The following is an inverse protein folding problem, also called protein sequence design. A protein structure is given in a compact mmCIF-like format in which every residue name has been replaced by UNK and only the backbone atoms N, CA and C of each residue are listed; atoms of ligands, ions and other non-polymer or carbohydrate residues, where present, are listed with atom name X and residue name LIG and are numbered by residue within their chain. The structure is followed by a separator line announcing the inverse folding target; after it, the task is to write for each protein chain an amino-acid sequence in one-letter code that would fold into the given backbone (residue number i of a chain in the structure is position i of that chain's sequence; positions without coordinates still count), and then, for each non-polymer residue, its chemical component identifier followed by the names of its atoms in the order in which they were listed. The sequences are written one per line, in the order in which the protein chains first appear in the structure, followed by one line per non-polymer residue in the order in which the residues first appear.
data_IF_961142301133
#
_entry.id   IF_961142301133
#
_cell.length_a   1.000
_cell.length_b   1.000
_cell.length_c   1.000
_cell.angle_alpha   90.00
_cell.angle_beta   90.00
_cell.angle_gamma   90.00
#
_symmetry.space_group_name_H-M   'P 1'
#
loop_
_entity.id
_entity.type
_entity.pdbx_description
1 polymer ?
#
# COMPACT_ATOMS: atom_id res chain seq x y z
N UNK A 1 73.05 -48.86 -13.83
CA UNK A 1 72.66 -47.73 -14.38
C UNK A 1 71.47 -47.19 -15.39
N UNK A 2 71.02 -48.73 -16.37
CA UNK A 2 69.63 -48.11 -16.62
C UNK A 2 68.28 -47.89 -15.87
N UNK A 3 68.12 -48.83 -14.62
CA UNK A 3 67.14 -48.45 -14.37
C UNK A 3 66.81 -47.30 -13.34
N UNK A 4 68.20 -46.93 -13.07
CA UNK A 4 68.34 -45.16 -12.16
C UNK A 4 67.61 -44.53 -13.76
N UNK A 5 67.75 -44.29 -14.60
CA UNK A 5 67.46 -43.44 -15.83
C UNK A 5 65.88 -43.41 -16.17
N UNK A 6 65.51 -44.54 -15.79
CA UNK A 6 64.17 -44.59 -16.12
C UNK A 6 63.30 -44.02 -15.27
N UNK A 7 63.65 -44.32 -13.72
CA UNK A 7 63.07 -43.90 -12.71
C UNK A 7 63.23 -42.57 -12.46
N UNK A 8 64.48 -41.63 -12.73
CA UNK A 8 64.52 -40.57 -13.05
C UNK A 8 64.05 -39.64 -13.96
N UNK A 9 63.56 -40.20 -14.99
CA UNK A 9 62.47 -40.04 -15.97
C UNK A 9 61.51 -39.79 -15.97
N UNK A 10 60.69 -41.26 -15.26
CA UNK A 10 59.57 -40.81 -14.66
C UNK A 10 59.19 -39.62 -13.44
N UNK A 11 59.95 -39.83 -12.69
CA UNK A 11 59.82 -38.36 -11.67
C UNK A 11 59.87 -36.95 -12.18
N UNK A 12 60.94 -36.87 -13.12
CA UNK A 12 60.79 -35.38 -13.91
C UNK A 12 59.38 -35.58 -15.03
N UNK A 13 59.31 -36.52 -15.19
CA UNK A 13 57.38 -36.33 -16.01
C UNK A 13 56.39 -36.14 -14.50
N UNK A 14 56.28 -36.64 -14.05
CA UNK A 14 55.38 -36.52 -12.52
C UNK A 14 55.27 -35.40 -12.33
N UNK A 15 56.96 -34.68 -11.77
CA UNK A 15 56.46 -33.54 -11.11
C UNK A 15 56.40 -31.80 -12.37
N UNK A 16 56.90 -32.22 -13.71
CA UNK A 16 56.20 -31.54 -14.86
C UNK A 16 54.26 -31.49 -14.60
N UNK A 17 53.96 -33.19 -14.59
CA UNK A 17 52.19 -33.08 -14.24
C UNK A 17 51.65 -32.29 -13.05
N UNK A 18 52.54 -31.97 -12.03
CA UNK A 18 52.02 -32.08 -11.20
C UNK A 18 52.19 -29.76 -10.85
N UNK A 19 53.32 -29.39 -11.85
CA UNK A 19 53.30 -28.19 -12.37
C UNK A 19 52.45 -27.55 -13.20
N UNK A 20 51.76 -28.30 -14.16
CA UNK A 20 50.55 -27.54 -14.52
C UNK A 20 49.38 -27.31 -14.38
N UNK A 21 49.14 -27.70 -12.94
CA UNK A 21 47.44 -26.99 -12.10
C UNK A 21 47.63 -26.11 -11.51
N UNK A 22 48.32 -24.94 -11.85
CA UNK A 22 48.39 -23.61 -10.96
C UNK A 22 48.02 -22.97 -12.46
N UNK A 23 46.62 -23.04 -13.36
CA UNK A 23 46.22 -22.19 -13.83
C UNK A 23 45.47 -20.92 -12.77
N UNK A 24 45.80 -19.98 -12.89
CA UNK A 24 45.26 -19.03 -11.85
C UNK A 24 43.71 -18.72 -12.45
N UNK A 25 42.59 -19.20 -11.70
CA UNK A 25 41.80 -18.34 -12.20
C UNK A 25 41.92 -16.75 -11.54
N UNK A 26 42.33 -16.15 -12.77
CA UNK A 26 41.68 -14.68 -12.42
C UNK A 26 40.15 -14.32 -12.22
N UNK A 27 40.25 -14.05 -10.78
CA UNK A 27 39.46 -13.51 -10.26
C UNK A 27 38.75 -12.13 -10.96
N UNK A 28 38.14 -11.75 -11.76
CA UNK A 28 37.84 -10.76 -12.35
C UNK A 28 36.86 -10.05 -11.32
N UNK A 29 37.45 -9.83 -10.56
CA UNK A 29 36.71 -8.94 -9.50
C UNK A 29 36.30 -7.85 -9.35
N UNK A 30 35.97 -6.97 -9.70
CA UNK A 30 35.21 -5.50 -9.39
C UNK A 30 35.01 -5.24 -8.15
N UNK A 31 35.73 -4.10 -7.97
CA UNK A 31 35.24 -3.67 -6.57
C UNK A 31 34.47 -2.27 -7.02
N UNK A 32 34.03 -1.38 -5.88
CA UNK A 32 33.95 0.01 -5.74
C UNK A 32 32.56 0.60 -4.84
N UNK A 33 32.34 1.78 -5.12
CA UNK A 33 31.80 2.00 -3.78
C UNK A 33 30.42 2.90 -4.22
N UNK A 34 29.26 3.01 -4.62
CA UNK A 34 28.21 3.17 -4.63
C UNK A 34 27.98 4.44 -3.72
N UNK A 35 27.61 5.63 -4.46
CA UNK A 35 26.99 6.46 -3.60
C UNK A 35 26.12 7.81 -4.50
N UNK A 36 25.13 8.64 -3.42
CA UNK A 36 24.38 9.23 -3.62
C UNK A 36 25.22 10.93 -4.82
N UNK A 37 24.51 11.86 -5.10
CA UNK A 37 24.71 12.91 -5.35
C UNK A 37 25.23 13.84 -4.45
N UNK A 38 24.75 13.39 -3.24
CA UNK A 38 25.58 14.22 -1.68
C UNK A 38 26.99 13.81 -1.63
N UNK A 39 27.64 12.57 -1.79
CA UNK A 39 28.66 12.00 -1.81
C UNK A 39 28.49 10.88 -0.52
N UNK A 40 27.20 10.86 0.13
CA UNK A 40 26.74 9.46 0.93
C UNK A 40 26.14 8.34 0.37
N UNK A 41 27.42 7.57 1.16
CA UNK A 41 27.40 6.08 0.49
C UNK A 41 25.62 5.26 0.83
N UNK A 42 25.36 4.52 -0.77
CA UNK A 42 23.95 4.34 -0.63
C UNK A 42 24.21 2.29 0.19
N UNK A 43 23.50 2.13 0.95
CA UNK A 43 23.56 0.98 1.41
C UNK A 43 22.19 -0.03 0.89
N UNK A 44 22.52 -1.23 0.40
CA UNK A 44 21.90 -1.95 -0.02
C UNK A 44 21.17 -1.79 -1.74
N UNK A 45 22.10 -1.05 -2.44
CA UNK A 45 22.14 -0.71 -3.71
C UNK A 45 22.21 -2.14 -4.70
N UNK A 46 21.78 -2.15 -5.96
CA UNK A 46 21.71 -3.72 -6.37
C UNK A 46 22.82 -3.16 -7.70
N UNK A 47 23.70 -4.29 -7.98
CA UNK A 47 24.88 -3.83 -8.41
C UNK A 47 24.62 -5.48 -10.05
N UNK A 48 24.06 -5.78 -11.38
CA UNK A 48 23.97 -6.65 -11.58
C UNK A 48 25.04 -6.75 -12.86
N UNK A 49 25.63 -7.29 -13.42
CA UNK A 49 25.81 -7.47 -14.87
C UNK A 49 25.42 -7.58 -15.85
N UNK A 50 24.72 -7.16 -16.72
CA UNK A 50 23.92 -7.23 -17.89
C UNK A 50 23.69 -8.39 -18.63
N UNK A 51 22.28 -8.88 -18.84
CA UNK A 51 22.22 -10.35 -19.61
C UNK A 51 22.43 -11.20 -18.58
N UNK A 52 22.86 -11.21 -17.28
CA UNK A 52 23.34 -12.20 -16.83
C UNK A 52 22.53 -12.39 -15.29
N UNK A 53 23.37 -13.51 -14.49
CA UNK A 53 22.50 -13.59 -12.79
C UNK A 53 22.98 -13.11 -11.72
N UNK A 54 24.78 -12.81 -12.59
CA UNK A 54 25.29 -12.32 -11.75
C UNK A 54 25.50 -11.01 -10.82
N UNK A 55 25.21 -10.73 -9.56
CA UNK A 55 24.70 -9.74 -9.05
C UNK A 55 24.96 -9.82 -7.68
N UNK A 56 25.78 -8.50 -7.29
CA UNK A 56 26.10 -8.17 -5.41
C UNK A 56 25.26 -6.74 -5.36
N UNK A 57 24.58 -7.08 -3.59
CA UNK A 57 24.49 -6.01 -3.20
C UNK A 57 25.44 -4.67 -2.25
N UNK A 58 25.32 -3.76 -2.38
CA UNK A 58 26.27 -2.42 -1.38
C UNK A 58 26.15 -2.66 0.07
N UNK A 59 27.55 -3.04 0.71
CA UNK A 59 27.01 -3.08 1.94
C UNK A 59 26.85 -1.86 3.12
N UNK A 60 27.26 -1.84 4.41
CA UNK A 60 26.54 -0.32 5.39
C UNK A 60 27.57 0.63 4.97
N UNK A 61 28.60 0.43 4.21
CA UNK A 61 29.78 1.80 3.37
C UNK A 61 29.44 2.24 2.20
N UNK A 62 28.61 1.32 1.71
CA UNK A 62 28.18 1.65 -0.23
C UNK A 62 29.10 0.56 -0.64
N UNK A 63 29.93 0.29 0.11
CA UNK A 63 31.10 -1.13 -1.12
C UNK A 63 30.35 -2.15 -1.34
N UNK A 64 30.77 -2.15 -2.98
CA UNK A 64 30.04 -3.87 -3.90
C UNK A 64 31.50 -4.10 -3.95
N UNK A 65 31.76 -5.89 -4.29
CA UNK A 65 32.04 -7.05 -4.72
C UNK A 65 31.56 -7.52 -5.97
N UNK A 66 31.96 -7.77 -7.34
CA UNK A 66 31.29 -8.43 -8.22
C UNK A 66 32.09 -9.07 -9.45
N UNK A 67 31.94 -10.04 -9.53
CA UNK A 67 32.75 -10.99 -11.12
C UNK A 67 32.32 -10.38 -12.14
N UNK A 68 32.81 -9.66 -12.84
CA UNK A 68 32.86 -9.38 -14.09
C UNK A 68 34.06 -8.91 -15.33
N UNK A 69 33.93 -9.40 -16.36
CA UNK A 69 35.04 -9.33 -17.29
C UNK A 69 35.21 -8.06 -17.75
N UNK A 70 36.17 -7.88 -18.89
CA UNK A 70 36.52 -6.54 -19.39
C UNK A 70 35.24 -6.66 -20.62
N UNK A 71 34.25 -5.77 -20.73
CA UNK A 71 33.41 -5.58 -22.00
C UNK A 71 32.50 -5.72 -21.38
N UNK A 72 31.68 -6.54 -19.71
CA UNK A 72 30.66 -6.82 -19.54
C UNK A 72 30.08 -5.27 -19.08
N UNK A 73 28.83 -5.10 -19.03
CA UNK A 73 28.08 -3.71 -18.37
C UNK A 73 27.34 -3.94 -17.06
N UNK A 74 28.09 -3.28 -16.32
CA UNK A 74 27.32 -3.40 -14.55
C UNK A 74 26.02 -2.07 -14.75
N UNK A 75 24.96 -2.67 -14.16
CA UNK A 75 23.58 -2.06 -14.14
C UNK A 75 23.11 -1.81 -12.18
N UNK A 76 23.83 -0.70 -12.27
CA UNK A 76 23.45 0.06 -10.65
C UNK A 76 22.34 0.20 -10.32
N UNK A 77 21.33 -0.19 -9.44
CA UNK A 77 19.99 0.27 -9.30
C UNK A 77 19.72 0.28 -7.76
N UNK A 78 18.77 1.23 -7.09
CA UNK A 78 18.43 1.51 -6.04
C UNK A 78 16.62 2.18 -6.20
N UNK A 79 16.10 2.21 -5.16
CA UNK A 79 14.81 2.27 -4.98
C UNK A 79 14.75 4.14 -4.78
N UNK A 80 14.05 4.59 -5.76
CA UNK A 80 14.54 6.42 -6.01
C UNK A 80 15.59 6.88 -6.47
N UNK A 81 16.40 6.32 -7.20
CA UNK A 81 17.62 6.79 -7.87
C UNK A 81 17.49 6.22 -9.63
N UNK A 82 17.84 6.70 -10.35
CA UNK A 82 18.06 6.78 -12.33
C UNK A 82 18.96 5.48 -11.94
N UNK A 83 18.51 4.25 -12.58
CA UNK A 83 19.34 3.10 -13.20
C UNK A 83 20.94 3.72 -14.12
N UNK A 84 21.75 3.15 -13.56
CA UNK A 84 23.25 3.61 -14.34
C UNK A 84 23.60 2.91 -14.79
N UNK A 85 23.96 2.24 -16.02
CA UNK A 85 25.06 1.70 -16.63
C UNK A 85 26.37 1.92 -16.84
N UNK A 86 27.61 1.11 -16.78
CA UNK A 86 28.64 1.73 -16.54
C UNK A 86 29.28 -0.08 -17.39
N UNK A 87 30.23 0.33 -18.41
CA UNK A 87 31.00 -0.71 -19.11
C UNK A 87 32.56 -1.22 -17.97
N UNK A 88 32.27 -2.20 -18.03
CA UNK A 88 33.80 -2.54 -17.12
C UNK A 88 35.07 -2.53 -18.48
N UNK A 89 36.02 -1.50 -17.95
CA UNK A 89 36.78 -1.32 -18.50
C UNK A 89 38.29 -2.23 -17.74
N UNK A 90 39.76 -1.77 -18.60
CA UNK A 90 40.62 -2.46 -18.19
C UNK A 90 40.92 -1.88 -16.01
N UNK A 91 40.14 -1.36 -15.53
CA UNK A 91 40.07 -1.03 -13.97
C UNK A 91 39.04 -1.86 -13.43
N UNK A 92 39.82 -2.61 -12.12
CA UNK A 92 39.45 -3.02 -11.35
C UNK A 92 38.43 -2.42 -10.15
N UNK A 93 38.28 -1.37 -10.39
CA UNK A 93 37.77 -0.15 -9.20
C UNK A 93 36.73 0.11 -10.50
N UNK A 94 35.70 0.68 -9.90
CA UNK A 94 34.53 1.46 -10.55
C UNK A 94 33.62 1.94 -9.09
N UNK A 95 34.14 3.23 -9.22
CA UNK A 95 32.82 4.06 -8.38
C UNK A 95 31.71 4.82 -8.92
N UNK A 96 30.80 4.38 -8.46
CA UNK A 96 29.50 5.31 -8.94
C UNK A 96 28.49 5.95 -7.98
N UNK A 97 28.52 7.35 -8.88
CA UNK A 97 27.54 7.92 -7.77
C UNK A 97 26.00 7.86 -8.97
N UNK A 98 25.04 7.81 -7.96
CA UNK A 98 23.97 7.48 -8.29
C UNK A 98 23.05 8.71 -8.53
N UNK A 99 22.21 9.28 -9.29
CA UNK A 99 21.32 10.56 -9.41
C UNK A 99 19.91 10.27 -8.81
N UNK A 100 19.41 10.94 -8.08
CA UNK A 100 18.29 10.82 -7.56
C UNK A 100 16.95 10.60 -8.85
N UNK A 101 16.24 10.10 -8.63
CA UNK A 101 15.09 9.78 -9.56
C UNK A 101 14.07 11.31 -9.10
N UNK A 102 14.62 12.16 -9.72
CA UNK A 102 13.38 13.47 -8.90
C UNK A 102 12.19 13.49 -10.34
N UNK A 103 11.97 12.48 -11.36
CA UNK A 103 10.62 11.92 -11.43
C UNK A 103 10.10 11.16 -9.89
N UNK A 104 9.17 12.39 -9.62
CA UNK A 104 8.08 11.81 -8.85
C UNK A 104 7.66 10.45 -9.37
N UNK A 105 7.62 9.60 -9.16
CA UNK A 105 6.25 8.40 -9.38
C UNK A 105 5.11 9.51 -9.65
N UNK A 106 5.59 8.83 -11.23
CA UNK A 106 4.57 9.99 -12.35
C UNK A 106 3.02 8.64 -11.68
N UNK A 107 2.35 9.35 -10.85
CA UNK A 107 1.26 8.92 -10.83
C UNK A 107 -0.16 8.95 -11.53
N UNK A 108 0.13 7.74 -12.07
CA UNK A 108 -0.43 7.04 -13.61
C UNK A 108 -2.34 7.40 -13.02
N UNK A 109 -2.88 8.29 -13.73
CA UNK A 109 -4.75 8.26 -13.50
C UNK A 109 -5.36 7.44 -15.00
N UNK A 110 -5.77 6.60 -14.29
CA UNK A 110 -6.15 5.85 -15.39
C UNK A 110 -7.70 6.65 -15.73
N UNK A 111 -8.01 6.97 -17.30
CA UNK A 111 -8.92 7.97 -18.07
C UNK A 111 -9.52 7.32 -18.84
N UNK A 112 -10.51 7.31 -19.21
CA UNK A 112 -11.85 6.33 -19.50
C UNK A 112 -10.72 5.93 -21.20
N UNK A 113 -10.51 4.89 -21.20
CA UNK A 113 -9.68 4.25 -22.56
C UNK A 113 -7.80 4.22 -22.20
N UNK A 114 -7.32 4.94 -21.45
CA UNK A 114 -5.98 5.20 -21.56
C UNK A 114 -5.18 5.63 -19.91
N UNK A 115 -3.86 5.78 -19.76
CA UNK A 115 -3.02 6.18 -19.06
C UNK A 115 -3.08 7.12 -19.65
N UNK A 116 -3.11 8.43 -18.77
CA UNK A 116 -2.22 9.84 -18.79
C UNK A 116 -1.70 10.32 -17.39
N UNK A 117 -0.89 10.86 -17.51
CA UNK A 117 -0.13 11.54 -16.05
C UNK A 117 -0.51 12.36 -15.59
N UNK A 118 -0.37 12.58 -14.30
CA UNK A 118 -1.37 14.07 -13.40
C UNK A 118 -0.71 15.24 -14.35
N UNK A 119 0.48 15.47 -14.88
CA UNK A 119 0.34 16.80 -15.69
C UNK A 119 -0.22 17.12 -16.49
N UNK A 120 -1.05 16.50 -17.46
CA UNK A 120 -1.97 16.51 -18.52
C UNK A 120 -2.90 16.93 -18.29
N UNK A 121 -3.86 16.62 -17.04
CA UNK A 121 -4.98 16.59 -16.43
C UNK A 121 -5.42 18.42 -16.41
N UNK A 122 -5.87 19.00 -16.74
CA UNK A 122 -6.78 20.09 -16.93
C UNK A 122 -7.75 20.23 -15.62
N UNK A 123 -8.45 19.26 -15.45
CA UNK A 123 -9.64 18.56 -14.46
C UNK A 123 -8.79 18.55 -13.07
N UNK A 124 -10.00 18.79 -12.06
CA UNK A 124 -10.20 18.64 -10.53
C UNK A 124 -10.00 17.38 -10.22
N UNK A 125 -9.03 16.23 -10.62
CA UNK A 125 -8.91 14.81 -10.04
C UNK A 125 -8.38 14.70 -9.01
N UNK A 126 -8.59 13.64 -8.14
CA UNK A 126 -8.00 13.58 -6.87
C UNK A 126 -7.75 11.92 -6.90
N UNK A 127 -6.56 11.39 -7.28
CA UNK A 127 -6.01 10.20 -6.69
C UNK A 127 -5.62 9.50 -5.31
N UNK A 128 -5.89 8.42 -4.86
CA UNK A 128 -5.89 8.33 -3.56
C UNK A 128 -5.23 7.13 -3.72
N UNK A 129 -4.12 6.58 -3.45
CA UNK A 129 -2.90 5.44 -3.66
C UNK A 129 -3.53 3.72 -2.76
N UNK A 130 -2.41 3.09 -3.27
CA UNK A 130 -2.98 1.73 -2.32
C UNK A 130 -2.52 2.09 -1.07
N UNK A 131 -1.60 2.32 -0.51
CA UNK A 131 -0.48 2.24 0.83
C UNK A 131 -1.54 3.45 1.56
N UNK A 132 -2.43 4.60 1.01
CA UNK A 132 -3.33 5.84 1.66
C UNK A 132 -4.81 4.30 2.06
N UNK A 133 -4.87 3.49 1.34
CA UNK A 133 -6.28 2.66 1.63
C UNK A 133 -6.15 1.76 2.74
N UNK A 134 -4.65 0.98 2.50
CA UNK A 134 -3.96 0.25 3.78
C UNK A 134 -3.44 0.43 5.16
N UNK A 135 -3.22 1.48 5.18
CA UNK A 135 -3.19 2.33 6.29
C UNK A 135 -4.40 2.06 7.52
N UNK A 136 -5.64 2.06 7.15
CA UNK A 136 -6.82 1.79 7.76
C UNK A 136 -7.54 0.22 7.40
N UNK A 137 -7.58 -0.06 8.61
CA UNK A 137 -8.50 -1.46 8.51
C UNK A 137 -9.88 -1.27 7.91
N UNK A 138 -10.00 -1.01 7.21
CA UNK A 138 -11.46 -1.07 6.70
C UNK A 138 -11.96 -2.16 5.80
N UNK A 139 -13.08 -2.38 6.20
CA UNK A 139 -13.68 -4.04 5.15
C UNK A 139 -14.03 -3.81 4.06
N UNK A 140 -14.45 -2.29 3.35
CA UNK A 140 -15.35 -1.84 2.75
C UNK A 140 -14.51 -0.74 2.11
N UNK A 141 -14.12 -0.69 0.77
CA UNK A 141 -13.22 0.18 0.29
C UNK A 141 -14.12 1.93 0.12
N UNK A 142 -15.70 1.97 0.35
CA UNK A 142 -15.81 3.16 0.45
C UNK A 142 -15.37 3.80 1.27
N UNK A 143 -15.21 3.14 2.65
CA UNK A 143 -15.10 3.73 3.77
C UNK A 143 -13.73 3.86 3.87
N UNK A 144 -12.46 3.38 2.92
CA UNK A 144 -11.15 4.16 3.34
C UNK A 144 -11.07 5.20 2.44
N UNK A 145 -12.41 5.70 1.53
CA UNK A 145 -11.62 6.88 0.71
C UNK A 145 -12.66 7.80 1.86
N UNK A 146 -12.84 8.15 3.24
CA UNK A 146 -13.42 8.61 4.11
C UNK A 146 -11.98 9.99 4.80
N UNK A 147 -12.31 10.73 3.98
CA UNK A 147 -11.12 11.83 4.28
C UNK A 147 -10.05 12.13 3.93
N UNK A 148 -10.07 10.76 3.02
CA UNK A 148 -8.50 11.06 1.81
C UNK A 148 -8.82 12.03 1.17
N UNK A 149 -9.88 12.45 0.31
CA UNK A 149 -10.13 13.54 -0.81
C UNK A 149 -10.72 14.37 -0.37
N UNK A 150 -10.57 15.95 -0.18
CA UNK A 150 -11.30 17.28 -0.63
C UNK A 150 -12.65 17.08 -1.28
N UNK A 151 -13.81 17.39 -0.33
CA UNK A 151 -15.20 17.35 -1.05
C UNK A 151 -15.71 15.89 -1.53
N UNK A 152 -14.82 14.81 -1.13
CA UNK A 152 -15.63 13.62 -0.63
C UNK A 152 -16.52 13.85 0.52
N UNK A 153 -17.63 13.34 0.32
CA UNK A 153 -18.51 12.99 1.97
C UNK A 153 -18.73 11.67 1.97
N UNK A 154 -18.66 10.58 2.70
CA UNK A 154 -18.85 9.29 3.06
C UNK A 154 -19.47 9.30 4.29
N UNK A 155 -20.93 8.61 4.55
CA UNK A 155 -21.93 8.48 5.53
C UNK A 155 -22.03 7.19 5.69
N UNK A 156 -21.94 7.05 6.59
CA UNK A 156 -21.94 5.48 7.38
C UNK A 156 -23.65 5.35 7.52
N UNK A 157 -24.63 4.88 7.08
CA UNK A 157 -25.83 4.37 7.12
C UNK A 157 -26.15 3.86 8.05
N UNK A 158 -25.17 2.93 8.77
CA UNK A 158 -24.97 2.18 9.79
C UNK A 158 -24.06 1.35 10.17
N UNK A 159 -23.61 1.02 11.94
CA UNK A 159 -22.41 0.39 12.35
C UNK A 159 -22.44 -0.99 12.11
N UNK A 160 -23.32 -1.59 11.29
CA UNK A 160 -23.78 -3.03 10.80
C UNK A 160 -22.09 -3.22 9.97
N UNK A 161 -21.07 -3.99 10.14
CA UNK A 161 -20.22 -4.54 9.51
C UNK A 161 -21.04 -4.74 7.62
N UNK A 162 -20.09 -4.36 6.81
CA UNK A 162 -20.97 -4.55 5.53
C UNK A 162 -22.03 -4.06 5.49
N UNK A 163 -21.96 -3.10 6.06
CA UNK A 163 -23.67 -2.23 5.61
C UNK A 163 -23.46 -1.63 4.68
N UNK A 164 -24.22 -1.13 3.51
CA UNK A 164 -23.66 0.15 2.27
C UNK A 164 -23.64 1.43 2.93
N UNK A 165 -22.54 2.07 2.41
CA UNK A 165 -21.91 3.30 2.67
C UNK A 165 -22.48 4.34 1.43
N UNK A 166 -23.10 5.65 2.27
CA UNK A 166 -22.99 6.41 1.04
C UNK A 166 -21.76 7.45 0.69
N UNK A 167 -21.50 7.40 -0.75
CA UNK A 167 -20.34 8.09 -0.94
C UNK A 167 -21.03 9.39 -2.03
N UNK A 168 -21.09 10.64 -1.61
CA UNK A 168 -21.32 11.82 -2.16
C UNK A 168 -20.12 12.94 -2.70
N UNK A 169 -20.30 13.00 -3.63
CA UNK A 169 -18.76 13.92 -4.25
C UNK A 169 -19.04 15.28 -4.56
N UNK A 170 -18.76 16.24 -4.04
CA UNK A 170 -19.32 17.75 -3.90
C UNK A 170 -20.56 17.71 -3.14
N UNK A 171 -20.59 17.29 -2.42
CA UNK A 171 -22.47 17.42 -1.54
C UNK A 171 -23.28 16.68 -2.67
N UNK A 172 -25.02 17.43 -1.93
CA UNK A 172 -26.12 16.80 -2.50
C UNK A 172 -26.21 17.98 -3.85
N UNK A 173 -26.12 16.94 -5.51
CA UNK A 173 -26.62 18.27 -6.32
C UNK A 173 -27.70 17.68 -6.89
N UNK A 174 -28.80 16.63 -6.39
CA UNK A 174 -29.76 16.54 -6.99
C UNK A 174 -30.86 15.91 -6.12
N UNK A 175 -31.72 15.78 -5.66
CA UNK A 175 -33.41 15.89 -5.05
C UNK A 175 -33.71 14.26 -5.49
N UNK A 176 -32.62 13.45 -6.64
CA UNK A 176 -32.81 11.97 -6.71
C UNK A 176 -31.44 11.01 -6.13
N UNK A 177 -31.09 10.12 -6.34
CA UNK A 177 -30.06 9.60 -6.41
C UNK A 177 -28.62 10.12 -6.77
N UNK A 178 -28.12 10.45 -5.75
CA UNK A 178 -26.71 11.43 -5.78
C UNK A 178 -25.63 10.21 -5.62
N UNK A 179 -25.59 9.58 -5.92
CA UNK A 179 -24.35 8.40 -5.65
C UNK A 179 -23.64 8.34 -7.40
N UNK A 180 -22.13 8.21 -7.15
CA UNK A 180 -21.22 8.81 -7.55
C UNK A 180 -21.05 7.08 -8.88
N UNK A 181 -20.83 7.57 -10.20
CA UNK A 181 -20.73 5.81 -11.01
C UNK A 181 -19.56 5.74 -10.54
N UNK A 182 -19.56 4.36 -10.57
CA UNK A 182 -17.76 3.27 -10.10
C UNK A 182 -17.40 2.66 -11.42
N UNK A 183 -16.30 3.53 -11.50
CA UNK A 183 -15.42 2.73 -13.00
C UNK A 183 -14.42 1.74 -12.26
N UNK A 184 -15.02 -0.21 -12.40
CA UNK A 184 -13.73 -0.78 -11.96
C UNK A 184 -12.87 -1.41 -13.34
N UNK A 185 -11.94 -1.39 -13.00
CA UNK A 185 -10.86 -1.76 -14.39
C UNK A 185 -11.48 -1.35 -15.39
N UNK A 186 -12.43 -0.33 -15.78
CA UNK A 186 -12.99 -0.28 -17.03
C UNK A 186 -14.44 -0.44 -17.09
N UNK A 187 -15.12 -1.01 -16.46
CA UNK A 187 -16.43 -1.45 -16.72
C UNK A 187 -17.15 -0.75 -15.19
N UNK A 188 -18.16 -0.15 -15.97
CA UNK A 188 -19.17 0.88 -15.26
C UNK A 188 -19.82 0.06 -13.90
N UNK A 189 -19.67 0.17 -12.61
CA UNK A 189 -20.69 -0.27 -11.96
C UNK A 189 -21.17 0.66 -11.29
N UNK A 190 -22.59 0.48 -10.33
CA UNK A 190 -23.28 1.38 -8.91
C UNK A 190 -23.29 0.65 -7.27
N UNK A 191 -21.67 -0.69 -7.18
CA UNK A 191 -21.96 -1.10 -6.22
C UNK A 191 -20.30 -1.52 -6.27
N UNK A 192 -19.36 -1.14 -5.35
CA UNK A 192 -17.93 -1.56 -5.20
C UNK A 192 -17.99 -2.27 -3.65
N UNK A 193 -18.81 -2.31 -2.59
CA UNK A 193 -18.89 -3.30 -1.56
C UNK A 193 -18.16 -4.61 -1.99
N UNK A 194 -18.27 -5.08 -2.53
CA UNK A 194 -17.66 -6.44 -2.85
C UNK A 194 -15.96 -6.23 -3.03
N UNK A 195 -15.71 -5.13 -3.71
CA UNK A 195 -14.41 -5.13 -3.74
C UNK A 195 -13.39 -5.07 -2.59
N UNK A 196 -12.21 -5.68 -2.35
CA UNK A 196 -11.20 -6.45 -1.47
C UNK A 196 -10.20 -4.82 -1.63
N UNK A 197 -10.06 -3.88 -0.28
CA UNK A 197 -9.11 -2.61 -0.09
C UNK A 197 -7.61 -3.35 -1.04
N UNK A 198 -7.55 -4.04 -0.52
CA UNK A 198 -6.30 -4.75 -0.56
C UNK A 198 -5.54 -5.08 -2.02
N UNK A 199 -7.02 -5.33 -2.88
CA UNK A 199 -6.96 -5.86 -4.49
C UNK A 199 -6.86 -4.52 -4.90
N UNK A 200 -6.99 -3.00 -4.25
CA UNK A 200 -6.62 -1.93 -5.45
C UNK A 200 -5.56 -1.41 -5.74
N UNK A 201 -4.90 -1.12 -6.64
CA UNK A 201 -3.76 -0.30 -7.00
C UNK A 201 -4.25 1.32 -6.70
N UNK A 202 -5.36 1.76 -7.50
CA UNK A 202 -5.39 3.28 -6.91
C UNK A 202 -6.97 3.54 -7.50
N UNK A 203 -7.56 4.99 -6.99
CA UNK A 203 -8.64 5.41 -7.04
C UNK A 203 -8.37 6.38 -7.55
N UNK A 204 -8.75 6.75 -8.35
CA UNK A 204 -8.83 8.17 -9.12
C UNK A 204 -10.54 8.52 -9.28
N UNK A 205 -10.71 10.00 -8.33
CA UNK A 205 -12.05 10.28 -8.52
C UNK A 205 -11.94 11.62 -9.07
N UNK A 206 -12.94 12.06 -10.28
CA UNK A 206 -13.41 12.56 -11.39
C UNK A 206 -14.27 13.44 -10.59
N UNK A 207 -14.38 14.63 -10.48
CA UNK A 207 -15.02 15.88 -9.23
C UNK A 207 -15.65 16.70 -10.83
N UNK A 208 -14.86 16.59 -11.46
CA UNK A 208 -15.55 17.84 -12.43
C UNK A 208 -16.40 17.00 -14.12
N UNK A 209 -17.04 18.21 -14.45
CA UNK A 209 -18.06 17.70 -15.44
C UNK A 209 -17.61 17.45 -17.01
N UNK A 210 -16.20 18.25 -17.13
CA UNK A 210 -15.16 17.64 -18.22
C UNK A 210 -14.69 16.41 -18.04
N UNK A 211 -14.05 15.94 -16.68
CA UNK A 211 -13.39 15.17 -16.72
C UNK A 211 -14.46 13.38 -16.65
N UNK A 212 -16.21 14.08 -16.26
CA UNK A 212 -16.96 13.35 -16.38
C UNK A 212 -18.00 12.85 -17.19
N UNK A 213 -17.47 13.93 -18.33
CA UNK A 213 -18.26 13.97 -19.94
C UNK A 213 -17.80 12.60 -20.90
N UNK A 214 -16.50 11.62 -20.46
CA UNK A 214 -16.03 10.44 -21.04
C UNK A 214 -17.63 9.52 -20.78
N UNK A 215 -17.88 9.43 -20.19
CA UNK A 215 -19.23 8.51 -19.51
C UNK A 215 -20.68 9.14 -19.06
N UNK A 216 -20.68 10.24 -19.99
CA UNK A 216 -22.25 10.47 -19.94
C UNK A 216 -22.83 11.16 -19.16
N UNK A 217 -24.52 11.40 -19.31
CA UNK A 217 -25.12 11.00 -18.26
C UNK A 217 -25.23 10.48 -16.63
N UNK A 218 -24.94 9.62 -16.81
CA UNK A 218 -23.99 8.84 -15.48
C UNK A 218 -23.46 9.28 -14.61
N UNK A 219 -22.39 9.85 -15.16
CA UNK A 219 -21.55 11.11 -14.42
C UNK A 219 -21.65 12.04 -13.94
N UNK A 220 -22.71 12.50 -14.02
CA UNK A 220 -23.26 13.80 -13.51
C UNK A 220 -23.12 14.15 -11.82
N UNK A 221 -22.92 13.13 -11.06
CA UNK A 221 -22.19 13.11 -9.77
C UNK A 221 -21.09 13.10 -9.42
N UNK A 222 -20.02 12.85 -10.61
CA UNK A 222 -18.68 12.57 -10.40
C UNK A 222 -19.04 11.15 -10.78
N UNK A 223 -17.22 10.30 -11.12
CA UNK A 223 -17.07 9.39 -11.72
C UNK A 223 -15.41 8.92 -10.67
N UNK A 224 -16.40 7.98 -9.68
CA UNK A 224 -14.78 7.24 -9.03
C UNK A 224 -14.35 5.79 -10.02
N UNK A 225 -12.80 5.95 -10.62
CA UNK A 225 -12.49 4.91 -10.86
C UNK A 225 -11.29 4.51 -10.36
N UNK A 226 -11.77 2.85 -10.28
CA UNK A 226 -10.76 2.13 -9.34
C UNK A 226 -10.17 0.99 -10.01
N UNK A 227 -8.34 0.94 -9.63
CA UNK A 227 -8.10 0.26 -10.83
C UNK A 227 -7.99 -1.02 -9.76
N UNK A 228 -7.95 -2.20 -10.43
CA UNK A 228 -6.96 -3.14 -9.22
C UNK A 228 -5.78 -3.90 -9.92
N UNK A 229 -4.84 -4.25 -8.57
CA UNK A 229 -3.77 -4.88 -8.86
C UNK A 229 -3.42 -6.15 -9.81
N UNK A 230 -2.73 -5.42 -11.15
CA UNK A 230 -2.47 -6.75 -11.86
C UNK A 230 -1.47 -7.13 -11.74
N UNK A 231 -0.54 -8.80 -12.39
CA UNK A 231 0.19 -9.29 -11.52
C UNK A 231 1.60 -8.52 -12.90
N UNK A 232 2.16 -8.18 -12.27
CA UNK A 232 3.69 -7.98 -12.66
C UNK A 232 4.29 -9.25 -13.52
N UNK A 233 5.24 -8.69 -14.89
CA UNK A 233 6.19 -10.02 -15.54
C UNK A 233 7.18 -10.05 -14.72
N UNK A 234 7.54 -10.66 -13.97
CA UNK A 234 8.77 -11.19 -13.20
C UNK A 234 8.78 -12.63 -12.95
N UNK A 235 9.14 -12.71 -11.32
CA UNK A 235 9.29 -13.45 -9.97
C UNK A 235 7.73 -13.40 -9.58
N UNK A 236 7.69 -14.50 -9.26
CA UNK A 236 6.04 -14.51 -8.46
C UNK A 236 6.65 -14.24 -7.34
N UNK A 237 5.80 -12.63 -6.81
CA UNK A 237 5.72 -12.22 -6.11
C UNK A 237 4.25 -13.24 -4.45
N UNK A 238 4.51 -13.38 -3.87
CA UNK A 238 3.31 -13.79 -2.73
C UNK A 238 3.38 -13.25 -1.45
N UNK A 239 2.63 -12.19 -1.23
CA UNK A 239 2.14 -11.76 -0.35
C UNK A 239 0.92 -12.27 0.37
N UNK A 240 1.07 -12.51 1.75
CA UNK A 240 0.04 -12.61 2.73
C UNK A 240 -0.10 -12.01 3.81
N UNK A 241 -1.08 -10.92 4.09
CA UNK A 241 -1.92 -10.06 4.97
C UNK A 241 -2.60 -10.45 6.13
N UNK A 242 -1.92 -10.47 7.22
CA UNK A 242 -2.84 -11.22 8.92
C UNK A 242 -3.12 -10.08 9.37
N UNK A 243 -4.02 -9.96 10.28
CA UNK A 243 -4.70 -8.65 11.20
C UNK A 243 -5.43 -9.27 12.08
N UNK A 244 -5.37 -9.22 13.74
CA UNK A 244 -6.32 -9.56 14.50
C UNK A 244 -6.63 -7.63 15.12
N UNK A 245 -7.73 -7.84 15.72
CA UNK A 245 -8.20 -6.15 16.50
C UNK A 245 -9.40 -6.73 17.48
N UNK A 246 -8.85 -5.67 18.88
CA UNK A 246 -10.25 -5.40 19.72
C UNK A 246 -10.84 -4.44 19.16
N UNK A 247 -12.29 -4.17 19.03
CA UNK A 247 -13.42 -3.42 19.09
C UNK A 247 -13.47 -3.18 20.44
N UNK A 248 -13.67 -2.21 20.95
CA UNK A 248 -13.98 -1.67 21.87
C UNK A 248 -15.22 -1.26 22.16
N UNK A 249 -16.48 -1.02 23.05
CA UNK A 249 -17.55 -0.12 23.09
C UNK A 249 -17.61 1.45 22.91
N UNK A 250 -18.21 2.02 22.32
CA UNK A 250 -18.04 3.80 21.91
C UNK A 250 -18.14 4.18 23.27
N UNK A 251 -18.10 5.14 24.01
CA UNK A 251 -18.46 6.10 25.12
C UNK A 251 -20.10 5.97 25.43
N UNK A 252 -19.94 5.49 26.49
CA UNK A 252 -21.98 5.33 26.61
C UNK A 252 -22.28 6.61 26.50
N UNK A 253 -23.46 7.18 26.60
CA UNK A 253 -23.89 8.40 26.79
C UNK A 253 -24.59 8.79 28.52
N UNK A 254 -23.99 9.04 29.17
CA UNK A 254 -24.73 9.36 30.44
C UNK A 254 -26.24 9.77 30.50
N UNK A 255 -27.02 8.10 30.72
CA UNK A 255 -28.57 8.40 30.45
C UNK A 255 -28.52 8.25 32.11
N UNK A 256 -30.14 8.79 32.47
CA UNK A 256 -30.74 8.76 33.93
C UNK A 256 -31.12 7.54 33.57
N UNK A 257 -30.71 6.78 35.08
CA UNK A 257 -31.37 5.36 35.71
C UNK A 257 -32.84 5.36 35.46
N UNK A 258 -33.63 4.62 36.09
CA UNK A 258 -34.82 4.32 36.19
C UNK A 258 -35.39 5.39 37.49
N UNK A 259 -34.34 4.67 38.49
CA UNK A 259 -34.54 5.45 39.73
C UNK A 259 -34.19 7.15 39.81
N UNK A 260 -33.60 7.70 39.14
CA UNK A 260 -33.27 9.21 38.91
C UNK A 260 -34.23 9.50 38.08
N UNK A 261 -34.69 9.02 36.74
CA UNK A 261 -36.16 9.66 36.03
C UNK A 261 -36.97 9.37 36.97
N UNK A 262 -37.30 8.88 38.05
CA UNK A 262 -38.56 8.50 38.42
C UNK A 262 -38.46 9.73 39.47
N UNK A 263 -37.66 9.98 40.26
CA UNK A 263 -37.31 11.00 41.22
C UNK A 263 -37.45 12.48 40.23
N UNK A 264 -36.92 12.32 38.90
CA UNK A 264 -36.78 13.78 38.29
C UNK A 264 -38.83 13.86 37.49
N UNK A 265 -39.04 13.16 37.61
CA UNK A 265 -40.68 12.94 36.98
C UNK A 265 -41.46 13.45 37.84
N UNK A 266 -41.52 12.65 39.54
CA UNK A 266 -42.19 12.71 40.49
C UNK A 266 -41.76 14.41 40.89
N UNK A 267 -40.77 14.95 40.88
CA UNK A 267 -40.03 16.42 41.20
C UNK A 267 -41.15 17.44 40.28
N UNK A 268 -41.14 17.47 38.86
CA UNK A 268 -41.75 18.03 37.78
C UNK A 268 -43.38 17.68 38.04
N UNK A 269 -43.62 16.66 38.34
CA UNK A 269 -45.06 16.35 38.79
C UNK A 269 -45.85 17.30 39.77
N UNK A 270 -44.51 17.36 40.82
CA UNK A 270 -45.47 18.32 41.97
C UNK A 270 -45.50 19.29 41.77
N UNK A 271 -44.36 20.13 41.07
CA UNK A 271 -44.10 21.46 40.87
C UNK A 271 -44.95 21.80 39.96
N UNK A 272 -45.80 21.38 39.27
CA UNK A 272 -46.92 21.75 38.09
C UNK A 272 -47.91 21.15 38.43
N UNK A 273 -48.50 20.70 39.69
CA UNK A 273 -49.88 19.96 40.31
C UNK A 273 -50.72 18.95 39.13
N UNK A 274 -49.55 17.84 38.69
CA UNK A 274 -49.88 16.55 38.14
C UNK A 274 -49.86 15.39 38.57
N UNK A 275 -50.72 15.05 38.38
CA UNK A 275 -50.36 13.78 39.10
C UNK A 275 -49.15 12.21 38.45
N UNK A 276 -48.98 12.19 39.65
CA UNK A 276 -47.35 11.19 39.61
C UNK A 276 -48.08 9.86 38.95
N UNK A 277 -47.73 9.25 38.25
CA UNK A 277 -47.78 7.51 38.63
C UNK A 277 -47.78 6.82 39.57
N UNK A 278 -48.65 6.10 40.41
CA UNK A 278 -48.25 5.00 41.50
C UNK A 278 -47.42 4.26 41.48
N UNK A 279 -46.64 3.86 40.03
CA UNK A 279 -45.70 2.97 39.95
C UNK A 279 -44.20 3.59 40.03
N UNK A 280 -44.09 5.01 39.88
CA UNK A 280 -43.07 5.80 40.26
C UNK A 280 -42.64 6.29 41.68
N UNK A 281 -44.18 6.42 42.74
CA UNK A 281 -44.38 6.77 43.67
C UNK A 281 -43.00 5.93 44.63
N UNK A 282 -42.39 4.64 44.45
CA UNK A 282 -41.36 4.59 45.22
C UNK A 282 -40.00 4.16 44.22
N UNK A 283 -39.51 5.33 43.98
CA UNK A 283 -38.55 5.10 43.13
C UNK A 283 -37.33 4.02 43.24
N UNK A 284 -37.34 3.73 44.93
CA UNK A 284 -36.48 2.95 44.76
C UNK A 284 -36.16 1.01 44.81
N UNK A 285 -37.54 0.93 44.80
CA UNK A 285 -38.29 -0.42 43.90
C UNK A 285 -38.10 -0.11 42.46
N UNK A 286 -38.08 0.69 41.67
CA UNK A 286 -37.38 0.40 40.03
C UNK A 286 -36.34 -0.06 39.58
N UNK A 287 -36.49 -1.00 39.06
CA UNK A 287 -35.44 -2.22 38.26
C UNK A 287 -34.51 -1.01 37.22
N UNK A 288 -33.54 -1.04 37.55
CA UNK A 288 -32.66 -0.06 36.52
C UNK A 288 -31.98 -1.21 35.41
N UNK A 289 -32.27 -0.60 33.72
CA UNK A 289 -32.01 -1.50 32.62
C UNK A 289 -31.55 -0.18 31.96
N UNK A 290 -29.92 -0.61 31.53
CA UNK A 290 -29.19 0.31 30.63
C UNK A 290 -29.35 -0.59 29.14
N UNK A 291 -30.20 0.24 28.27
CA UNK A 291 -30.07 -0.94 26.95
C UNK A 291 -29.03 -0.30 26.14
N UNK A 292 -27.94 0.48 26.49
CA UNK A 292 -26.82 0.68 25.71
C UNK A 292 -25.98 -0.88 25.96
N UNK A 293 -26.14 -1.29 27.36
CA UNK A 293 -25.31 -2.36 27.67
C UNK A 293 -25.59 -4.03 26.78
N UNK A 294 -27.03 -3.66 26.33
CA UNK A 294 -27.56 -5.03 25.14
C UNK A 294 -27.15 -4.67 23.59
N UNK A 295 -27.31 -3.75 23.51
CA UNK A 295 -27.05 -2.90 22.09
C UNK A 295 -26.12 -3.32 21.60
N UNK A 296 -24.47 -2.45 22.45
CA UNK A 296 -23.21 -2.66 22.22
C UNK A 296 -22.49 -3.91 22.99
N UNK A 297 -21.33 -4.35 22.09
CA UNK A 297 -20.79 -5.52 22.79
C UNK A 297 -19.41 -5.72 22.25
N UNK A 298 -18.40 -5.85 22.95
CA UNK A 298 -17.16 -5.73 22.57
C UNK A 298 -16.82 -6.97 21.31
N UNK A 299 -16.34 -6.71 20.58
CA UNK A 299 -16.44 -7.75 19.08
C UNK A 299 -14.28 -8.18 19.24
N UNK A 300 -13.78 -9.33 18.90
CA UNK A 300 -13.00 -9.55 18.41
C UNK A 300 -12.93 -9.65 16.77
N UNK A 301 -12.51 -9.34 16.27
CA UNK A 301 -12.02 -9.06 14.72
C UNK A 301 -10.62 -10.00 14.50
N UNK A 302 -10.91 -10.85 13.35
CA UNK A 302 -9.79 -11.54 12.55
C UNK A 302 -9.41 -10.86 11.21
N UNK A 303 -9.05 -10.67 10.33
CA UNK A 303 -8.97 -11.06 8.94
C UNK A 303 -7.53 -11.50 8.24
N UNK A 304 -7.08 -12.35 7.11
CA UNK A 304 -6.45 -13.07 6.34
C UNK A 304 -7.05 -12.27 4.75
N UNK A 305 -5.83 -12.07 4.33
CA UNK A 305 -5.44 -11.57 2.36
C UNK A 305 -4.38 -12.02 2.05
#
# INVERSE_FOLDING_TARGET
MANFMKHLKLLIFCLVFTGSQMIFAQSNEITGTVTDGAGMPIIGANVLVQDTSVGAATDFDGNYTIDASAGDVLIFSYIGFKPKEVTVGNSQTIDVMLEEDSQSLDEVVVVAYGTSTKKDLTGAVSTVSSEELTNFPSTNVDQALQGKSAGIQVTQNSGAPGSGISVNIRGVGSFGNVTPLYVVDGFPTQDISYLNPNDIQSISVLKDASAGALYGVRASNGVVIIQTKQGTKGAMVVSVDSWAGVRMEPKKIDVLNAQQFATFANNLGNAQDKAVLEEWADPSALRNVNWQDYAFRNGFRMGHS
#
